data_IF_274741316212
#
_entry.id   IF_274741316212
#
_cell.length_a   1.000
_cell.length_b   1.000
_cell.length_c   1.000
_cell.angle_alpha   90.00
_cell.angle_beta   90.00
_cell.angle_gamma   90.00
#
_symmetry.space_group_name_H-M   'P 1'
#
loop_
_entity.id
_entity.type
_entity.pdbx_description
1 polymer ?
#
# COMPACT_ATOMS: atom_id res chain seq x y z
N UNK A 1 3.01 -9.35 -28.44
CA UNK A 1 1.73 -10.43 -27.21
C UNK A 1 1.29 -9.20 -26.21
N UNK A 2 0.07 -8.71 -25.96
CA UNK A 2 -0.02 -8.14 -24.84
C UNK A 2 0.54 -8.12 -23.48
N UNK A 3 1.31 -7.18 -22.74
CA UNK A 3 1.73 -7.95 -21.94
C UNK A 3 0.49 -8.11 -20.63
N UNK A 4 0.61 -9.42 -20.05
CA UNK A 4 0.09 -9.54 -18.88
C UNK A 4 -0.70 -8.76 -18.07
N UNK A 5 -1.50 -8.26 -18.01
CA UNK A 5 -1.96 -7.13 -16.94
C UNK A 5 -1.57 -7.35 -15.82
N UNK A 6 -1.07 -6.21 -14.93
CA UNK A 6 -0.41 -6.16 -13.85
C UNK A 6 -1.55 -5.45 -13.03
N UNK A 7 -1.69 -6.57 -12.00
CA UNK A 7 -2.40 -6.08 -10.62
C UNK A 7 -1.95 -5.67 -9.21
N UNK A 8 -2.14 -4.76 -9.01
CA UNK A 8 -1.56 -4.36 -7.64
C UNK A 8 -2.64 -4.28 -6.44
N UNK A 9 -2.58 -4.86 -5.64
CA UNK A 9 -3.40 -4.20 -3.94
C UNK A 9 -2.93 -3.26 -2.91
N UNK A 10 -3.47 -2.27 -3.00
CA UNK A 10 -3.06 -1.00 -1.71
C UNK A 10 -4.06 -1.29 -0.60
N UNK A 11 -3.44 -1.44 0.57
CA UNK A 11 -4.73 -1.86 1.51
C UNK A 11 -3.46 -1.00 3.34
N UNK A 12 -4.66 -0.88 3.96
CA UNK A 12 -3.40 -0.55 5.21
C UNK A 12 -4.30 0.04 6.49
N UNK A 13 -3.67 0.74 7.47
CA UNK A 13 -4.44 1.51 8.37
C UNK A 13 -5.50 0.62 9.13
N UNK A 14 -5.30 -0.43 9.16
CA UNK A 14 -6.61 -2.24 9.97
C UNK A 14 -6.70 -1.28 11.38
N UNK A 15 -5.73 -1.14 12.17
CA UNK A 15 -5.56 -1.11 13.48
C UNK A 15 -6.43 -2.05 14.20
N UNK A 16 -5.90 -3.26 13.68
CA UNK A 16 -6.25 -4.32 14.48
C UNK A 16 -5.63 -4.98 15.71
N UNK A 17 -5.91 -5.36 16.70
CA UNK A 17 -7.16 -5.47 17.34
C UNK A 17 -7.21 -4.04 18.02
N UNK A 18 -6.89 -3.20 18.02
CA UNK A 18 -6.73 -1.96 18.92
C UNK A 18 -8.17 -1.10 18.51
N UNK A 19 -8.29 -0.59 17.43
CA UNK A 19 -9.61 0.33 16.94
C UNK A 19 -10.22 -0.40 16.48
N UNK A 20 -10.50 -1.99 15.41
CA UNK A 20 -11.17 -2.58 14.84
C UNK A 20 -10.84 -4.31 15.46
N UNK A 21 -11.68 -4.72 15.47
CA UNK A 21 -12.02 -6.41 15.91
C UNK A 21 -11.24 -7.42 14.89
N UNK A 22 -11.55 -6.95 13.37
CA UNK A 22 -11.60 -7.38 12.38
C UNK A 22 -12.04 -7.08 11.59
N UNK A 23 -11.73 -7.15 9.77
CA UNK A 23 -11.66 -6.46 8.40
C UNK A 23 -13.17 -6.76 8.58
N UNK A 24 -14.30 -5.59 7.86
CA UNK A 24 -15.67 -5.74 7.27
C UNK A 24 -15.47 -7.15 6.35
N UNK A 25 -16.65 -7.99 6.39
CA UNK A 25 -17.07 -9.60 5.77
C UNK A 25 -16.72 -8.79 4.25
N UNK A 26 -17.31 -7.86 4.16
CA UNK A 26 -17.63 -7.42 2.31
C UNK A 26 -16.42 -7.28 1.48
N UNK A 27 -15.34 -6.95 2.50
CA UNK A 27 -14.18 -6.83 1.84
C UNK A 27 -13.24 -8.17 1.96
N UNK A 28 -13.58 -9.11 2.71
CA UNK A 28 -13.11 -10.64 2.58
C UNK A 28 -13.97 -11.30 1.53
N UNK A 29 -15.10 -10.43 1.31
CA UNK A 29 -15.71 -11.58 0.09
C UNK A 29 -15.37 -11.00 -1.35
N UNK A 30 -14.89 -9.87 -1.02
CA UNK A 30 -14.43 -9.32 -2.47
C UNK A 30 -13.19 -9.49 -3.17
N UNK A 31 -12.48 -9.89 -2.03
CA UNK A 31 -10.95 -10.31 -2.47
C UNK A 31 -11.00 -11.78 -2.27
N UNK A 32 -11.67 -12.88 -1.94
CA UNK A 32 -12.28 -13.79 -2.11
C UNK A 32 -12.80 -14.38 -3.41
N UNK A 33 -13.70 -13.14 -3.78
CA UNK A 33 -14.14 -13.99 -5.69
C UNK A 33 -13.05 -13.73 -6.55
N UNK A 34 -11.63 -13.33 -5.99
CA UNK A 34 -10.71 -13.23 -6.98
C UNK A 34 -10.10 -14.29 -7.31
N UNK A 35 -10.09 -15.28 -8.63
CA UNK A 35 -9.96 -16.52 -9.50
C UNK A 35 -8.07 -16.62 -8.79
N UNK A 36 -8.11 -17.88 -9.39
CA UNK A 36 -6.43 -18.29 -9.68
C UNK A 36 -5.47 -17.15 -10.87
N UNK A 37 -6.19 -16.83 -12.23
CA UNK A 37 -5.56 -16.07 -13.11
C UNK A 37 -5.61 -14.86 -12.54
N UNK A 38 -6.53 -14.08 -11.60
CA UNK A 38 -7.07 -12.93 -11.50
C UNK A 38 -5.87 -12.46 -9.48
N UNK A 39 -5.57 -13.17 -9.05
CA UNK A 39 -4.50 -12.69 -7.74
C UNK A 39 -3.62 -11.81 -8.52
N UNK A 40 -3.71 -11.01 -7.14
CA UNK A 40 -2.44 -9.82 -7.26
C UNK A 40 -1.48 -9.66 -7.60
N UNK A 41 -0.14 -9.57 -8.22
CA UNK A 41 1.00 -9.77 -8.49
C UNK A 41 1.94 -9.07 -7.15
N UNK A 42 0.94 -7.67 -6.73
CA UNK A 42 2.12 -7.90 -5.40
C UNK A 42 0.58 -7.02 -4.70
N UNK A 43 0.75 -7.15 -3.09
CA UNK A 43 0.26 -6.44 -2.35
C UNK A 43 0.72 -4.91 -1.44
N UNK A 44 0.33 -4.12 -1.53
CA UNK A 44 0.97 -2.84 -0.42
C UNK A 44 0.84 -2.81 0.56
N UNK A 45 1.18 -2.78 1.55
CA UNK A 45 0.32 -2.52 3.08
C UNK A 45 0.96 -1.53 3.58
N UNK A 46 0.15 0.16 3.65
CA UNK A 46 0.55 1.09 4.38
C UNK A 46 0.99 1.29 5.30
N UNK A 47 1.23 -0.11 6.63
CA UNK A 47 1.47 -0.14 8.01
C UNK A 47 -0.30 0.04 8.71
N UNK A 48 0.22 0.19 9.92
CA UNK A 48 -0.63 0.67 10.84
C UNK A 48 -1.31 -0.94 10.96
N UNK A 49 -0.80 -1.84 10.89
CA UNK A 49 -1.64 -3.27 10.61
C UNK A 49 -1.91 -3.60 12.22
N UNK A 50 -0.97 -3.43 13.17
CA UNK A 50 -1.37 -3.79 14.62
C UNK A 50 -1.37 -5.49 14.71
N UNK A 51 -1.02 -6.24 15.61
CA UNK A 51 -0.96 -7.23 15.77
C UNK A 51 -2.09 -8.53 15.30
N UNK A 52 -2.28 -8.49 13.97
CA UNK A 52 -3.10 -9.49 13.35
C UNK A 52 -2.27 -10.12 12.23
N UNK A 53 -1.90 -11.26 12.57
CA UNK A 53 -1.17 -11.96 11.53
C UNK A 53 -1.78 -12.71 10.13
N UNK A 54 -2.76 -12.93 10.60
CA UNK A 54 -4.27 -14.11 9.82
C UNK A 54 -4.41 -13.19 8.75
N UNK A 55 -4.79 -11.59 8.83
CA UNK A 55 -4.82 -11.20 7.55
C UNK A 55 -3.36 -11.17 6.38
N UNK A 56 -2.11 -11.10 7.26
CA UNK A 56 -1.36 -11.32 6.32
C UNK A 56 -1.39 -12.58 5.23
N UNK A 57 -1.35 -13.21 6.51
CA UNK A 57 -1.59 -14.64 5.68
C UNK A 57 -2.34 -14.80 4.42
N UNK A 58 -3.73 -14.37 4.81
CA UNK A 58 -4.80 -14.16 4.43
C UNK A 58 -4.76 -13.45 2.64
N UNK A 59 -4.21 -12.22 2.62
CA UNK A 59 -3.30 -11.72 1.71
C UNK A 59 -2.33 -12.25 1.11
N UNK A 60 -1.25 -12.37 1.48
CA UNK A 60 -0.80 -13.48 0.48
C UNK A 60 -1.17 -14.64 0.02
N UNK A 61 -2.03 -15.14 1.01
CA UNK A 61 -2.92 -16.49 -0.33
C UNK A 61 -2.82 -15.86 -1.56
N UNK A 62 -2.98 -14.81 -1.56
CA UNK A 62 -4.22 -13.59 -2.37
C UNK A 62 -3.25 -12.49 -3.22
N UNK A 63 -1.71 -13.13 -2.97
CA UNK A 63 -0.41 -12.44 -4.02
C UNK A 63 -0.17 -13.61 -4.65
N UNK A 64 0.91 -13.04 -5.73
CA UNK A 64 1.50 -14.04 -6.73
C UNK A 64 2.95 -13.94 -6.46
N UNK A 65 3.24 -12.76 -5.77
CA UNK A 65 4.48 -12.37 -6.05
C UNK A 65 5.33 -11.92 -4.37
N UNK A 66 4.70 -10.69 -4.16
CA UNK A 66 4.96 -10.65 -2.57
C UNK A 66 4.18 -9.44 -1.68
N UNK A 67 3.62 -10.06 -1.02
CA UNK A 67 3.12 -8.49 -0.01
C UNK A 67 4.59 -7.56 1.00
N UNK A 68 4.03 -6.54 0.16
CA UNK A 68 5.46 -5.47 0.45
C UNK A 68 4.40 -4.68 1.93
N UNK A 69 5.36 -4.30 3.06
CA UNK A 69 4.60 -3.50 4.23
C UNK A 69 5.61 -2.51 4.44
N UNK A 70 5.32 -1.57 5.53
CA UNK A 70 5.91 -0.52 6.06
C UNK A 70 5.14 -0.41 7.16
N UNK A 71 6.41 0.09 8.42
CA UNK A 71 5.83 0.17 9.48
C UNK A 71 5.08 1.77 9.66
N UNK A 72 3.72 1.43 10.00
CA UNK A 72 2.87 2.35 10.52
C UNK A 72 2.97 3.41 11.94
N UNK A 73 2.86 4.50 12.49
CA UNK A 73 3.23 5.48 13.31
C UNK A 73 2.44 4.33 14.99
N UNK A 74 1.66 3.48 15.07
CA UNK A 74 1.15 2.43 15.26
C UNK A 74 1.46 1.43 15.85
N UNK A 75 2.40 0.72 15.20
CA UNK A 75 3.35 -0.40 15.11
C UNK A 75 4.15 -0.57 15.71
N UNK A 76 5.08 0.12 16.23
CA UNK A 76 6.24 0.34 17.08
C UNK A 76 5.88 -0.13 18.06
N UNK A 77 4.76 -0.97 18.79
CA UNK A 77 5.18 -1.84 19.84
C UNK A 77 4.08 -3.13 19.65
N UNK A 78 3.99 -3.40 18.84
CA UNK A 78 3.37 -4.53 17.80
C UNK A 78 4.33 -5.35 16.35
N UNK A 79 3.80 -6.74 16.26
CA UNK A 79 4.18 -7.62 15.58
C UNK A 79 4.61 -6.39 13.71
N UNK A 80 3.98 -5.38 13.52
CA UNK A 80 5.04 -4.83 12.41
C UNK A 80 6.26 -4.16 12.88
N UNK A 81 6.72 -3.71 13.77
CA UNK A 81 7.88 -2.85 14.51
C UNK A 81 9.24 -2.77 13.53
N UNK A 82 9.32 -4.28 12.98
CA UNK A 82 10.77 -4.47 11.95
C UNK A 82 10.79 -3.98 10.40
N UNK A 83 9.30 -3.84 10.40
CA UNK A 83 9.28 -3.63 8.80
C UNK A 83 9.65 -2.00 8.70
N UNK A 84 10.25 -1.50 7.10
CA UNK A 84 11.06 -0.58 6.54
C UNK A 84 10.35 0.59 6.85
N UNK A 85 10.58 1.73 6.94
CA UNK A 85 9.77 3.03 6.71
C UNK A 85 9.45 3.24 5.56
N UNK A 86 10.25 3.17 4.57
CA UNK A 86 10.22 3.23 3.12
C UNK A 86 10.54 1.68 2.60
N UNK A 87 9.73 1.41 1.20
CA UNK A 87 10.14 0.12 0.49
C UNK A 87 9.93 0.57 -1.53
N UNK A 88 10.20 0.16 -1.88
CA UNK A 88 10.24 0.77 -3.83
C UNK A 88 10.14 -1.04 -4.72
N UNK A 89 8.89 -0.28 -5.40
CA UNK A 89 8.82 -1.34 -6.62
C UNK A 89 9.08 -0.58 -7.91
N UNK A 90 9.99 -1.51 -8.56
CA UNK A 90 10.54 -0.83 -10.06
C UNK A 90 9.61 -2.11 -10.87
N UNK A 91 8.76 -1.55 -12.04
CA UNK A 91 8.08 -1.91 -12.45
C UNK A 91 8.32 -1.57 -14.44
N UNK A 92 8.90 -2.66 -14.99
CA UNK A 92 9.40 -2.76 -16.21
C UNK A 92 8.29 -3.15 -17.36
N UNK A 93 8.46 -2.06 -18.02
CA UNK A 93 7.16 -2.08 -19.23
C UNK A 93 8.06 -2.53 -20.90
N UNK A 94 7.56 -3.09 -21.57
CA UNK A 94 7.83 -3.82 -23.16
C UNK A 94 8.40 -2.79 -23.58
N UNK A 95 8.29 -1.45 -23.67
CA UNK A 95 8.71 -0.59 -24.65
C UNK A 95 10.15 0.07 -23.65
N UNK A 96 10.65 -0.16 -22.42
CA UNK A 96 11.54 -0.08 -21.61
C UNK A 96 11.21 1.27 -20.37
N UNK A 97 10.08 1.46 -20.92
CA UNK A 97 9.54 2.09 -19.37
C UNK A 97 9.21 1.89 -18.45
N UNK A 98 9.78 2.62 -17.50
CA UNK A 98 9.92 2.28 -15.96
C UNK A 98 8.73 3.43 -14.65
N UNK A 99 8.02 2.60 -14.15
CA UNK A 99 7.45 2.52 -13.07
C UNK A 99 8.24 2.37 -11.50
N UNK A 100 8.78 3.26 -10.66
CA UNK A 100 9.40 3.20 -9.81
C UNK A 100 7.98 3.56 -8.44
N UNK A 101 7.66 2.52 -7.97
CA UNK A 101 6.57 2.89 -7.01
C UNK A 101 7.13 3.03 -5.84
N UNK A 102 6.71 3.75 -4.75
CA UNK A 102 7.29 3.77 -3.31
C UNK A 102 5.53 3.65 -2.81
N UNK A 103 6.47 3.31 -1.14
CA UNK A 103 5.34 2.94 -0.74
C UNK A 103 6.12 3.63 1.14
N UNK A 104 5.02 4.06 1.86
CA UNK A 104 5.62 4.63 3.21
C UNK A 104 4.20 5.14 3.72
N UNK A 105 4.25 4.93 5.12
CA UNK A 105 2.63 5.01 6.05
C UNK A 105 2.31 6.61 6.21
N UNK A 106 3.45 7.66 5.60
CA UNK A 106 2.54 9.46 5.66
C UNK A 106 3.06 9.47 7.14
N UNK A 107 3.26 9.14 8.06
CA UNK A 107 3.22 9.56 9.32
C UNK A 107 4.40 10.34 9.69
N UNK A 108 5.24 10.99 8.88
CA UNK A 108 6.38 11.80 8.55
C UNK A 108 5.55 12.80 7.94
N UNK A 109 5.00 12.99 7.28
CA UNK A 109 4.46 13.96 5.99
C UNK A 109 3.27 15.18 6.92
N UNK A 110 3.78 16.44 7.21
CA UNK A 110 3.19 17.80 7.61
C UNK A 110 2.87 18.87 6.76
N UNK A 111 1.88 19.56 6.61
CA UNK A 111 0.38 18.14 7.39
C UNK A 111 0.00 17.58 6.90
N UNK A 112 -0.88 16.55 7.76
CA UNK A 112 -0.89 15.39 7.56
C UNK A 112 -1.67 15.27 6.57
N UNK A 113 -0.84 14.55 5.27
CA UNK A 113 -1.75 14.24 3.71
C UNK A 113 -1.11 15.33 2.99
N UNK A 114 -0.40 15.89 3.07
CA UNK A 114 0.25 17.30 2.56
C UNK A 114 0.30 16.83 0.98
N UNK A 115 -0.18 17.27 -0.18
CA UNK A 115 -0.06 16.52 -1.42
C UNK A 115 1.41 17.77 -1.68
N UNK A 116 1.89 18.47 -1.68
CA UNK A 116 3.18 18.72 -2.03
C UNK A 116 4.43 18.68 -1.16
N UNK A 117 4.40 18.17 0.26
CA UNK A 117 5.64 17.01 0.75
C UNK A 117 5.12 15.61 0.23
N UNK A 118 4.00 15.68 -0.04
CA UNK A 118 4.33 13.88 -0.70
C UNK A 118 4.80 13.79 -1.80
N UNK A 119 4.42 14.75 -3.15
CA UNK A 119 5.15 14.97 -4.13
C UNK A 119 6.72 15.33 -3.90
N UNK A 120 7.34 16.07 -3.02
CA UNK A 120 8.47 16.26 -2.73
C UNK A 120 9.29 15.21 -2.49
N UNK A 121 8.73 14.41 -1.40
CA UNK A 121 9.35 13.06 -1.04
C UNK A 121 9.34 12.39 -2.17
N UNK A 122 8.51 11.92 -3.32
CA UNK A 122 8.48 11.27 -4.50
C UNK A 122 9.18 11.70 -5.08
N UNK A 123 9.64 12.94 -5.33
CA UNK A 123 10.51 13.40 -6.06
C UNK A 123 11.94 13.15 -6.07
N UNK A 124 12.49 13.32 -4.58
CA UNK A 124 13.59 13.08 -3.90
C UNK A 124 14.16 11.51 -4.19
N UNK A 125 13.16 10.76 -4.13
CA UNK A 125 13.38 9.24 -4.07
C UNK A 125 13.13 8.55 -5.68
N UNK A 126 12.81 9.14 -6.93
CA UNK A 126 12.40 8.86 -8.05
C UNK A 126 11.18 8.44 -8.01
N UNK A 127 10.41 8.47 -7.06
CA UNK A 127 9.03 7.93 -7.33
C UNK A 127 8.69 8.38 -8.33
N UNK A 128 7.43 7.22 -9.61
CA UNK A 128 6.71 8.51 -10.33
C UNK A 128 4.93 7.67 -9.80
N UNK A 129 5.31 6.80 -8.35
CA UNK A 129 3.61 6.81 -8.06
C UNK A 129 4.13 6.64 -6.80
N UNK A 130 3.24 7.05 -5.52
CA UNK A 130 3.65 7.06 -4.02
C UNK A 130 2.39 6.91 -3.78
N UNK A 131 2.62 5.25 -2.89
CA UNK A 131 1.70 4.85 -2.07
C UNK A 131 1.76 4.92 -0.20
N UNK A 132 0.88 5.55 0.03
CA UNK A 132 0.75 6.57 1.22
C UNK A 132 -0.65 6.22 2.17
N UNK A 133 -0.69 5.82 3.62
CA UNK A 133 -1.65 5.76 4.41
C UNK A 133 -1.81 6.72 5.25
N UNK A 134 -1.76 6.73 6.67
CA UNK A 134 -1.74 7.60 7.73
C UNK A 134 -3.10 8.58 7.93
N UNK A 135 -3.73 9.05 6.71
CA UNK A 135 -4.75 9.86 6.91
C UNK A 135 -5.81 9.35 6.86
N UNK A 136 -6.19 8.11 7.15
CA UNK A 136 -7.70 7.70 6.45
C UNK A 136 -8.45 7.78 5.38
N UNK A 137 -8.12 8.62 4.92
CA UNK A 137 -8.62 8.88 3.33
C UNK A 137 -8.51 8.38 2.32
N UNK A 138 -9.27 8.08 1.66
CA UNK A 138 -9.01 7.15 0.21
C UNK A 138 -8.88 8.30 -0.65
N UNK A 139 -8.03 8.31 -1.22
CA UNK A 139 -7.49 9.23 -2.90
C UNK A 139 -6.85 9.26 -3.42
N UNK A 140 -6.97 9.45 -4.68
CA UNK A 140 -6.11 9.27 -6.13
C UNK A 140 -5.92 10.91 -6.57
N UNK A 141 -5.07 11.32 -6.57
CA UNK A 141 -4.70 12.68 -7.12
C UNK A 141 -2.97 12.50 -8.09
N UNK A 142 -3.44 12.76 -9.40
CA UNK A 142 -2.24 13.35 -9.91
C UNK A 142 -1.58 14.97 -9.84
N UNK A 143 -0.44 14.73 -9.58
CA UNK A 143 0.36 16.14 -9.50
C UNK A 143 0.44 16.89 -10.25
N UNK A 144 0.42 18.13 -10.04
CA UNK A 144 1.17 19.03 -11.40
C UNK A 144 2.14 18.19 -11.96
N UNK A 145 3.51 17.48 -11.78
CA UNK A 145 4.44 17.57 -12.05
C UNK A 145 4.99 16.27 -12.41
N UNK A 146 3.33 15.12 -12.36
CA UNK A 146 3.18 14.17 -13.49
C UNK A 146 3.21 12.46 -12.13
N UNK A 147 3.40 13.35 -10.76
CA UNK A 147 3.29 12.14 -9.60
C UNK A 147 2.21 11.21 -9.18
N UNK A 148 1.60 10.21 -9.20
CA UNK A 148 0.10 9.80 -8.46
C UNK A 148 0.74 9.83 -7.27
N UNK A 149 -0.02 9.98 -6.63
CA UNK A 149 -0.25 9.99 -5.23
C UNK A 149 -1.66 9.21 -4.88
N UNK A 150 -1.40 7.84 -4.06
CA UNK A 150 -2.78 7.02 -4.10
C UNK A 150 -2.58 6.47 -2.43
N UNK A 151 -3.82 6.84 -2.08
CA UNK A 151 -4.12 6.49 -0.07
C UNK A 151 -4.90 5.31 -0.24
N UNK A 152 -4.61 4.54 0.28
CA UNK A 152 -6.12 3.18 0.02
C UNK A 152 -7.18 4.09 1.31
N UNK A 153 -6.94 4.89 1.93
CA UNK A 153 -7.75 4.98 3.47
C UNK A 153 -7.37 3.78 4.26
N UNK A 154 -8.41 3.62 4.89
CA UNK A 154 -8.35 2.50 6.31
C UNK A 154 -9.63 1.38 6.06
N UNK A 155 -8.90 0.19 5.93
CA UNK A 155 -9.31 -0.92 5.49
C UNK A 155 -10.34 -1.36 6.59
N UNK A 156 -10.58 -0.92 8.00
CA UNK A 156 -11.45 -0.88 8.56
C UNK A 156 -12.50 0.14 9.48
#
# INVERSE_FOLDING_TARGET
>A
MSQPDMRILCIGDSHIPIRAKDLPTQIYDKIDEITESELFDYTLFTGDLINFPELLDFLNQKTKKSLIRVIGNMDYYYGNRDSSTYQKLDILFEDNDKFTLGLTHGAQIRPRGDHDQLEILAQENGYTILVSGHTHKEEIFLTNKGILLINPGSVT
#
